data_IF_875132118361
#
_entry.id   IF_875132118361
#
_cell.length_a   1.000
_cell.length_b   1.000
_cell.length_c   1.000
_cell.angle_alpha   90.00
_cell.angle_beta   90.00
_cell.angle_gamma   90.00
#
_symmetry.space_group_name_H-M   'P 1'
#
loop_
_entity.id
_entity.type
_entity.pdbx_description
1 polymer ?
#
# COMPACT_ATOMS: atom_id res chain seq x y z
N UNK A 1 -19.31 -6.20 -12.13
CA UNK A 1 -18.06 -6.28 -11.57
C UNK A 1 -17.18 -4.97 -10.88
N UNK A 2 -16.52 -4.78 -9.60
CA UNK A 2 -16.46 -3.63 -8.86
C UNK A 2 -14.55 -4.08 -8.49
N UNK A 3 -13.86 -2.59 -8.96
CA UNK A 3 -12.07 -2.07 -8.59
C UNK A 3 -12.49 -2.20 -7.49
N UNK A 4 -11.32 -1.46 -6.26
CA UNK A 4 -11.26 -0.57 -5.31
C UNK A 4 -10.10 -0.86 -5.12
N UNK A 5 -8.98 0.14 -4.17
CA UNK A 5 -7.92 0.64 -4.46
C UNK A 5 -8.11 1.45 -2.85
N UNK A 6 -7.44 0.84 -1.81
CA UNK A 6 -7.48 1.66 -0.22
C UNK A 6 -5.74 1.62 0.24
N UNK A 7 -5.68 2.85 0.67
CA UNK A 7 -4.61 3.33 1.06
C UNK A 7 -4.77 3.73 2.83
N UNK A 8 -4.60 3.30 3.60
CA UNK A 8 -4.68 2.86 4.94
C UNK A 8 -3.41 2.99 5.86
N UNK A 9 -3.04 4.02 6.90
CA UNK A 9 -2.41 4.35 7.63
C UNK A 9 -3.02 4.37 8.38
N UNK A 10 -1.65 3.46 9.27
CA UNK A 10 -2.15 3.19 10.56
C UNK A 10 -1.17 3.37 11.50
N UNK A 11 -1.59 4.54 12.76
CA UNK A 11 -0.85 5.28 13.54
C UNK A 11 -0.18 4.56 14.95
N UNK A 12 0.69 4.49 15.51
CA UNK A 12 1.10 3.88 16.13
C UNK A 12 1.82 5.29 17.20
N UNK A 13 1.15 5.47 18.70
CA UNK A 13 1.81 6.43 19.62
C UNK A 13 1.89 7.71 18.44
N UNK A 14 0.96 8.35 18.23
CA UNK A 14 0.93 9.62 16.93
C UNK A 14 1.64 9.21 15.92
N UNK A 15 2.77 9.74 15.09
CA UNK A 15 3.35 9.34 13.99
C UNK A 15 4.50 8.99 14.36
N UNK A 16 5.46 8.64 15.81
CA UNK A 16 6.27 7.59 15.90
C UNK A 16 6.36 6.61 14.74
N UNK A 17 5.60 5.31 14.52
CA UNK A 17 5.41 4.58 14.15
C UNK A 17 4.26 4.66 12.85
N UNK A 18 4.70 4.82 11.69
CA UNK A 18 3.37 4.61 10.95
C UNK A 18 3.54 3.34 9.94
N UNK A 19 2.12 2.72 9.52
CA UNK A 19 2.43 1.79 8.48
C UNK A 19 1.47 1.71 7.56
N UNK A 20 1.69 2.21 6.19
CA UNK A 20 0.98 2.19 4.91
C UNK A 20 0.31 1.04 4.19
N UNK A 21 -0.51 0.43 3.68
CA UNK A 21 -1.08 -0.24 3.36
C UNK A 21 -1.37 -0.07 2.43
N UNK A 22 -1.25 -0.51 1.19
CA UNK A 22 -1.71 -0.23 -0.54
C UNK A 22 -2.62 -1.06 -0.65
N UNK A 23 -3.73 -1.36 -0.74
CA UNK A 23 -4.61 -3.16 -1.07
C UNK A 23 -5.74 -2.89 -2.29
N UNK A 24 -5.24 -3.55 -3.34
CA UNK A 24 -6.08 -3.84 -4.44
C UNK A 24 -6.82 -4.64 -4.53
N UNK A 25 -8.57 -4.75 -4.48
CA UNK A 25 -9.54 -5.21 -4.23
C UNK A 25 -10.65 -5.40 -5.82
N UNK A 26 -10.51 -6.95 -5.84
CA UNK A 26 -11.54 -7.36 -7.17
C UNK A 26 -12.52 -7.86 -6.65
N UNK A 27 -13.66 -7.49 -6.68
CA UNK A 27 -15.11 -8.19 -6.02
C UNK A 27 -15.19 -8.78 -4.88
N UNK A 28 -14.45 -7.83 -3.90
CA UNK A 28 -14.02 -7.84 -2.42
C UNK A 28 -13.26 -9.08 -1.93
N UNK A 29 -12.39 -9.61 -3.23
CA UNK A 29 -11.13 -10.22 -3.47
C UNK A 29 -10.19 -9.33 -2.92
N UNK A 30 -8.96 -9.44 -2.07
CA UNK A 30 -7.40 -8.52 -1.85
C UNK A 30 -6.46 -9.76 -3.22
N UNK A 31 -6.36 -8.57 -3.87
CA UNK A 31 -5.22 -9.63 -5.34
C UNK A 31 -3.91 -9.16 -4.81
N UNK A 32 -4.05 -7.97 -4.81
CA UNK A 32 -1.86 -7.28 -4.29
C UNK A 32 -1.84 -6.77 -3.53
N UNK A 33 -1.02 -6.21 -2.65
CA UNK A 33 -1.04 -5.47 -1.29
C UNK A 33 0.39 -4.94 -1.35
N UNK A 34 0.69 -3.72 -1.16
CA UNK A 34 1.79 -3.39 -0.94
C UNK A 34 1.76 -2.87 0.72
N UNK A 35 2.72 -3.17 1.06
CA UNK A 35 3.19 -2.98 3.15
C UNK A 35 4.42 -2.62 3.02
N UNK A 36 4.26 -1.13 3.72
CA UNK A 36 5.40 -0.39 4.18
C UNK A 36 6.38 -0.79 5.06
N UNK A 37 5.65 -1.70 5.84
CA UNK A 37 7.01 -2.62 6.82
C UNK A 37 7.46 -3.75 6.01
N UNK A 38 7.44 -4.00 5.13
CA UNK A 38 7.84 -4.93 4.41
C UNK A 38 8.46 -4.06 2.68
N UNK A 39 7.76 -3.24 2.34
CA UNK A 39 8.16 -2.08 0.89
C UNK A 39 8.57 -2.58 0.11
N UNK A 40 7.21 -3.80 -0.54
CA UNK A 40 7.27 -4.24 -1.85
C UNK A 40 6.12 -4.73 -1.79
N UNK A 41 5.26 -5.10 -3.28
CA UNK A 41 3.68 -5.65 -3.50
C UNK A 41 4.11 -7.06 -3.51
N UNK A 42 2.89 -7.67 -2.32
CA UNK A 42 3.03 -8.85 -2.42
C UNK A 42 1.57 -9.26 -2.91
N UNK A 43 1.57 -10.42 -3.73
CA UNK A 43 0.19 -11.08 -3.92
C UNK A 43 -0.30 -11.82 -2.93
N UNK A 44 -1.73 -11.73 -2.67
CA UNK A 44 -2.53 -11.88 -1.44
C UNK A 44 -3.09 -13.30 -2.42
N UNK A 45 -3.71 -13.10 -3.24
CA UNK A 45 -3.64 -13.81 -4.06
C UNK A 45 -3.34 -14.49 -5.29
N UNK A 46 -3.49 -16.22 -6.17
CA UNK A 46 -3.15 -16.19 -7.19
C UNK A 46 -3.20 -15.32 -8.26
N UNK A 47 -3.93 -14.65 -8.60
CA UNK A 47 -4.57 -13.74 -9.71
C UNK A 47 -3.71 -12.18 -9.56
N UNK A 48 -3.50 -11.87 -8.35
CA UNK A 48 -2.59 -10.69 -7.88
C UNK A 48 -1.12 -10.78 -8.33
N UNK A 49 -0.45 -11.94 -8.56
CA UNK A 49 0.81 -12.94 -8.81
C UNK A 49 1.54 -11.66 -10.02
N UNK A 50 1.20 -11.66 -10.92
CA UNK A 50 1.50 -10.99 -12.53
C UNK A 50 1.60 -9.83 -11.85
N UNK A 51 0.48 -8.80 -11.36
CA UNK A 51 0.49 -7.48 -10.98
C UNK A 51 1.98 -7.12 -9.96
N UNK A 52 1.91 -7.89 -9.22
CA UNK A 52 2.58 -8.30 -7.80
C UNK A 52 4.29 -8.04 -8.69
N UNK A 53 4.46 -8.89 -9.58
CA UNK A 53 5.32 -8.60 -10.14
C UNK A 53 6.03 -7.48 -11.15
N UNK A 54 4.81 -6.92 -11.89
CA UNK A 54 5.17 -6.02 -12.39
C UNK A 54 5.16 -4.90 -11.75
N UNK A 55 4.90 -4.86 -11.10
CA UNK A 55 4.51 -3.55 -9.67
C UNK A 55 6.16 -3.25 -9.42
N UNK A 56 6.49 -4.65 -8.62
CA UNK A 56 7.65 -4.34 -8.29
C UNK A 56 9.31 -4.84 -9.39
N UNK A 57 8.74 -4.79 -10.78
CA UNK A 57 9.64 -4.39 -11.89
C UNK A 57 9.69 -3.12 -12.05
N UNK A 58 9.48 -2.14 -11.81
CA UNK A 58 9.03 -1.02 -12.12
C UNK A 58 9.54 -0.37 -11.25
N UNK A 59 10.99 0.36 -10.85
CA UNK A 59 11.36 1.04 -10.11
C UNK A 59 10.84 1.86 -9.62
N UNK A 60 10.36 2.92 -10.04
CA UNK A 60 9.70 4.66 -9.84
C UNK A 60 8.64 4.16 -9.48
N UNK A 61 7.56 2.89 -9.73
CA UNK A 61 6.71 2.90 -8.73
C UNK A 61 6.94 2.17 -7.41
N UNK A 62 7.70 1.31 -7.24
CA UNK A 62 7.94 0.56 -6.05
C UNK A 62 8.31 1.61 -5.41
N UNK A 63 9.57 2.58 -5.14
CA UNK A 63 10.09 3.81 -4.73
C UNK A 63 8.71 4.91 -4.62
N UNK A 64 7.98 5.05 -5.40
CA UNK A 64 7.00 5.88 -4.82
C UNK A 64 6.16 5.04 -3.90
N UNK A 65 5.78 3.89 -4.30
CA UNK A 65 5.00 4.06 -2.76
C UNK A 65 5.54 3.51 -1.66
N UNK A 66 7.05 3.26 -1.57
CA UNK A 66 8.01 3.14 -0.41
C UNK A 66 7.99 4.69 0.16
N UNK A 67 7.90 5.81 -0.79
CA UNK A 67 7.99 7.23 -0.05
C UNK A 67 6.22 7.78 0.82
N UNK A 68 4.97 6.73 0.40
CA UNK A 68 3.95 7.28 0.47
C UNK A 68 3.77 7.13 2.32
N UNK A 69 4.44 6.30 2.74
CA UNK A 69 4.17 6.68 4.19
C UNK A 69 4.39 8.26 4.94
N UNK A 70 5.13 8.70 4.53
CA UNK A 70 5.49 10.17 4.43
C UNK A 70 3.90 11.12 4.44
N UNK A 71 3.47 10.91 3.33
CA UNK A 71 2.05 11.24 2.96
C UNK A 71 0.94 11.44 3.93
N UNK A 72 1.14 10.05 4.61
CA UNK A 72 0.31 9.37 5.74
C UNK A 72 0.45 10.37 7.30
N UNK A 73 1.98 10.61 7.26
CA UNK A 73 2.23 11.44 8.44
C UNK A 73 2.09 13.17 8.30
N UNK A 74 2.10 13.71 6.97
CA UNK A 74 1.44 15.17 6.82
C UNK A 74 0.33 14.88 6.73
N UNK A 75 -0.62 14.11 6.13
CA UNK A 75 -1.74 14.14 6.12
C UNK A 75 -2.59 13.80 8.07
N UNK A 76 -2.11 13.24 8.70
CA UNK A 76 -1.85 13.44 9.82
C UNK A 76 -1.96 14.62 10.87
N UNK A 77 -0.99 15.41 10.71
CA UNK A 77 -0.94 16.80 11.19
C UNK A 77 -1.45 17.54 10.48
N UNK A 78 -2.30 17.63 9.32
CA UNK A 78 -3.36 18.59 8.47
C UNK A 78 -4.95 18.44 9.48
N UNK A 79 -5.06 16.83 10.04
CA UNK A 79 -6.45 16.74 10.23
C UNK A 79 -6.46 16.72 12.36
N UNK A 80 -5.39 16.85 12.91
CA UNK A 80 -5.57 17.45 13.88
C UNK A 80 -5.44 18.94 14.03
#
# INVERSE_FOLDING_TARGET
FLDQVKYECHFFNGTERVRLLGRHFYNQEELVRFDSDVGEYRAVSELGRPDAENLNARKDVLEQARAQVDTCRHNYGVVE
#
